data_IF_668301432696
#
_entry.id   IF_668301432696
#
_cell.length_a   1.000
_cell.length_b   1.000
_cell.length_c   1.000
_cell.angle_alpha   90.00
_cell.angle_beta   90.00
_cell.angle_gamma   90.00
#
_symmetry.space_group_name_H-M   'P 1'
#
loop_
_entity.id
_entity.type
_entity.pdbx_description
1 polymer ?
#
# COMPACT_ATOMS: atom_id res chain seq x y z
N UNK A 1 4.23 3.77 23.45
CA UNK A 1 5.14 2.88 21.75
C UNK A 1 3.97 2.21 21.15
N UNK A 2 3.69 2.93 20.18
CA UNK A 2 3.61 1.96 18.95
C UNK A 2 3.81 0.81 18.57
N UNK A 3 2.85 -0.40 18.41
CA UNK A 3 3.37 -1.66 18.51
C UNK A 3 3.00 -1.67 16.68
N UNK A 4 4.23 -1.87 15.52
CA UNK A 4 4.41 -1.95 14.51
C UNK A 4 4.04 -4.01 14.50
N UNK A 5 3.30 -4.08 13.68
CA UNK A 5 2.54 -5.30 13.34
C UNK A 5 3.25 -5.83 11.88
N UNK A 6 4.47 -6.68 11.93
CA UNK A 6 4.97 -7.13 10.87
C UNK A 6 4.47 -8.83 10.47
N UNK A 7 4.04 -8.87 8.92
CA UNK A 7 3.54 -9.60 8.29
C UNK A 7 4.11 -10.68 7.03
N UNK A 8 4.03 -12.11 7.58
CA UNK A 8 4.97 -12.54 6.13
C UNK A 8 3.69 -13.07 5.07
N UNK A 9 4.22 -12.57 3.79
CA UNK A 9 2.98 -12.84 2.32
C UNK A 9 4.10 -13.45 1.62
N UNK A 10 3.74 -14.72 0.99
CA UNK A 10 4.06 -15.01 -0.54
C UNK A 10 3.49 -15.25 -1.84
N UNK A 11 3.83 -14.34 -2.28
CA UNK A 11 3.05 -13.91 -3.81
C UNK A 11 4.01 -14.38 -4.83
N UNK A 12 3.60 -15.22 -6.23
CA UNK A 12 4.44 -15.46 -7.01
C UNK A 12 5.50 -16.51 -6.38
N UNK A 13 5.56 -16.96 -5.60
CA UNK A 13 6.75 -17.62 -4.77
C UNK A 13 7.61 -16.88 -4.71
N UNK A 14 7.68 -15.79 -4.35
CA UNK A 14 8.54 -14.45 -3.59
C UNK A 14 7.86 -14.13 -1.94
N UNK A 15 8.92 -14.36 -1.13
CA UNK A 15 8.53 -13.54 0.18
C UNK A 15 8.64 -11.61 0.10
N UNK A 16 7.47 -11.17 0.25
CA UNK A 16 7.12 -10.24 0.97
C UNK A 16 7.09 -10.24 2.47
N UNK A 17 6.98 -8.78 3.23
CA UNK A 17 6.82 -8.46 4.57
C UNK A 17 5.78 -6.90 4.22
N UNK A 18 4.98 -7.13 5.17
CA UNK A 18 3.75 -5.84 4.87
C UNK A 18 3.81 -5.11 6.59
N UNK A 19 3.88 -4.12 7.31
CA UNK A 19 4.11 -3.56 8.14
C UNK A 19 2.75 -2.57 8.15
N UNK A 20 2.07 -3.07 9.49
CA UNK A 20 0.91 -1.76 9.48
C UNK A 20 1.67 -1.19 11.17
N UNK A 21 1.88 0.41 10.65
CA UNK A 21 2.17 0.64 12.17
C UNK A 21 1.17 0.86 13.06
N UNK A 22 1.33 0.96 14.19
CA UNK A 22 0.38 1.05 15.19
C UNK A 22 -0.46 2.50 15.10
N UNK A 23 -0.06 3.14 14.89
CA UNK A 23 -1.09 4.35 14.49
C UNK A 23 -1.85 4.64 13.01
N UNK A 24 -1.67 3.32 12.26
CA UNK A 24 -1.84 3.36 10.67
C UNK A 24 -3.78 3.11 10.81
N UNK A 25 -4.44 3.14 11.99
CA UNK A 25 -5.41 3.17 11.85
C UNK A 25 -6.48 4.76 12.18
N UNK A 26 -5.29 5.29 13.69
CA UNK A 26 -5.53 7.00 13.73
C UNK A 26 -5.37 7.59 12.76
N UNK A 27 -6.21 8.25 11.86
CA UNK A 27 -6.05 9.38 11.24
C UNK A 27 -5.84 10.80 11.01
N UNK A 28 -5.32 10.78 12.26
CA UNK A 28 -3.93 11.82 12.04
C UNK A 28 -3.15 12.28 11.40
N UNK A 29 -2.28 11.05 10.90
CA UNK A 29 -1.57 10.82 9.99
C UNK A 29 -1.58 10.12 8.73
N UNK A 30 -0.45 10.44 7.71
CA UNK A 30 -0.81 9.81 6.74
C UNK A 30 0.05 8.29 6.74
N UNK A 31 -0.70 7.42 7.45
CA UNK A 31 -0.32 6.23 7.47
C UNK A 31 -0.44 5.06 6.42
N UNK A 32 0.06 4.12 6.33
CA UNK A 32 0.11 3.73 4.58
C UNK A 32 0.51 1.77 5.21
N UNK A 33 -0.56 1.47 4.65
CA UNK A 33 0.49 -0.06 5.10
C UNK A 33 1.76 -0.45 4.14
N UNK A 34 2.89 -0.66 4.90
CA UNK A 34 4.29 -0.80 3.70
C UNK A 34 4.56 -1.63 3.42
N UNK A 35 4.71 -2.58 2.38
CA UNK A 35 5.41 -3.57 1.49
C UNK A 35 6.36 -3.68 0.99
N UNK A 36 7.56 -4.47 1.67
CA UNK A 36 8.54 -5.04 0.43
C UNK A 36 9.39 -5.68 0.41
N UNK A 37 10.46 -6.89 -0.28
CA UNK A 37 10.87 -7.92 -0.29
C UNK A 37 11.74 -8.13 0.73
N UNK A 38 12.03 -9.72 0.94
CA UNK A 38 13.24 -9.74 1.78
C UNK A 38 14.18 -9.90 1.30
N UNK A 39 14.62 -9.38 -0.11
CA UNK A 39 15.74 -8.99 -0.48
C UNK A 39 15.87 -7.60 0.15
N UNK A 40 17.38 -7.48 0.14
CA UNK A 40 17.68 -5.57 0.64
C UNK A 40 17.42 -5.02 -0.52
N UNK A 41 16.53 -4.18 -0.59
CA UNK A 41 16.16 -3.23 -1.78
C UNK A 41 15.75 -1.63 -1.30
N UNK A 42 15.78 -1.32 -2.07
CA UNK A 42 15.11 0.23 -1.37
C UNK A 42 14.14 0.20 -2.20
N UNK A 43 13.40 -0.06 -2.91
CA UNK A 43 12.01 -0.35 -3.48
C UNK A 43 10.81 -0.70 -2.19
N UNK A 44 9.79 0.26 -1.91
CA UNK A 44 8.67 -0.13 -0.98
C UNK A 44 7.56 0.41 -1.63
N UNK A 45 6.33 -0.57 -1.54
CA UNK A 45 5.15 -0.57 -2.01
C UNK A 45 3.77 -0.25 -0.47
N UNK A 46 3.46 0.73 -0.97
CA UNK A 46 2.49 1.94 0.18
C UNK A 46 1.06 1.71 -0.58
N UNK A 47 -0.07 0.87 0.41
CA UNK A 47 -1.01 0.90 -0.32
C UNK A 47 -1.82 1.99 1.03
N UNK A 48 -3.09 2.57 0.83
CA UNK A 48 -3.70 3.44 1.15
C UNK A 48 -5.09 2.36 2.21
N UNK A 49 -4.84 1.94 3.20
CA UNK A 49 -5.80 1.32 4.15
C UNK A 49 -7.43 1.55 4.15
N UNK A 50 -6.87 3.25 4.31
CA UNK A 50 -8.59 3.86 4.43
C UNK A 50 -9.65 4.28 3.48
N UNK A 51 -9.52 3.20 2.27
CA UNK A 51 -11.03 3.43 1.39
C UNK A 51 -11.44 2.70 1.88
N UNK A 52 -13.16 2.64 1.84
CA UNK A 52 -14.23 1.94 2.06
C UNK A 52 -14.10 0.38 1.36
N UNK A 53 -13.97 0.52 0.69
CA UNK A 53 -13.72 -1.12 0.39
C UNK A 53 -12.40 -1.70 0.32
N UNK A 54 -11.33 -0.97 1.31
CA UNK A 54 -9.96 -1.70 1.72
C UNK A 54 -10.18 -2.72 2.86
N UNK A 55 -10.14 -3.92 2.83
CA UNK A 55 -10.09 -4.75 3.70
C UNK A 55 -8.22 -5.03 4.30
N UNK A 56 -7.98 -5.12 5.10
CA UNK A 56 -6.75 -5.43 5.92
C UNK A 56 -6.99 -6.67 6.24
N UNK A 57 -6.49 -7.35 4.54
CA UNK A 57 -6.42 -9.07 5.00
C UNK A 57 -5.34 -9.35 3.91
N UNK A 58 -4.58 -10.83 4.35
CA UNK A 58 -3.73 -11.39 3.44
C UNK A 58 -3.73 -11.51 2.30
N UNK A 59 -5.44 -11.73 1.33
CA UNK A 59 -5.50 -11.53 0.23
C UNK A 59 -5.55 -10.09 -0.79
N UNK A 60 -6.40 -9.01 0.33
CA UNK A 60 -6.16 -7.69 -0.10
C UNK A 60 -4.94 -7.49 -0.39
N UNK A 61 -3.65 -7.77 0.16
CA UNK A 61 -2.35 -7.58 0.53
C UNK A 61 -1.77 -8.19 -0.80
N UNK A 62 -1.78 -9.27 -1.15
CA UNK A 62 -1.65 -10.37 -2.40
C UNK A 62 -1.95 -9.47 -3.38
N UNK A 63 -3.03 -9.16 -3.98
CA UNK A 63 -4.06 -8.26 -4.94
C UNK A 63 -3.24 -6.83 -4.81
N UNK A 64 -3.06 -6.22 -4.20
CA UNK A 64 -2.08 -5.25 -4.14
C UNK A 64 -0.58 -5.28 -5.02
N UNK A 65 0.19 -6.55 -4.40
CA UNK A 65 1.31 -6.77 -4.99
C UNK A 65 1.13 -7.05 -6.32
N UNK A 66 0.61 -7.73 -6.27
CA UNK A 66 0.06 -8.30 -8.29
C UNK A 66 0.12 -7.20 -8.70
N UNK A 67 -1.18 -6.57 -8.41
CA UNK A 67 -1.01 -5.61 -9.28
C UNK A 67 -0.43 -4.10 -9.12
N UNK A 68 0.76 -4.25 -8.29
CA UNK A 68 1.73 -2.84 -8.47
C UNK A 68 2.52 -3.56 -9.19
N UNK A 69 2.95 -5.23 -9.02
CA UNK A 69 4.41 -5.49 -10.11
C UNK A 69 3.92 -5.31 -11.89
N UNK A 70 2.18 -5.46 -11.91
CA UNK A 70 1.67 -5.78 -13.39
C UNK A 70 1.98 -4.04 -13.84
N UNK A 71 1.79 -3.23 -13.13
CA UNK A 71 1.99 -1.55 -12.73
C UNK A 71 3.50 -1.09 -13.09
N UNK A 72 4.38 -2.12 -13.16
CA UNK A 72 5.41 -1.69 -13.19
C UNK A 72 6.32 -1.53 -11.59
N UNK A 73 5.56 -1.60 -10.63
CA UNK A 73 6.86 -1.83 -9.91
C UNK A 73 7.47 -2.68 -9.49
N UNK A 74 8.80 -2.60 -9.52
CA UNK A 74 10.02 -3.61 -8.96
C UNK A 74 10.32 -3.42 -7.38
N UNK A 75 10.05 -5.09 -7.22
CA UNK A 75 10.57 -4.73 -5.85
C UNK A 75 12.13 -4.91 -5.54
N UNK A 76 12.66 -5.37 -6.27
CA UNK A 76 14.38 -5.93 -6.25
C UNK A 76 14.98 -5.06 -6.64
N UNK A 77 14.20 -3.46 -7.62
CA UNK A 77 14.82 -2.28 -8.00
C UNK A 77 15.50 -1.50 -7.48
N UNK A 78 16.28 -0.99 -7.38
CA UNK A 78 16.74 0.44 -7.01
C UNK A 78 15.96 1.71 -6.89
N UNK A 79 15.43 1.96 -5.78
CA UNK A 79 14.71 3.16 -5.25
C UNK A 79 13.36 3.83 -6.09
N UNK A 80 12.58 2.95 -6.81
CA UNK A 80 11.29 2.99 -7.02
C UNK A 80 10.05 3.31 -5.95
N UNK A 81 9.55 4.00 -5.34
CA UNK A 81 8.48 3.68 -4.68
C UNK A 81 7.17 3.74 -5.30
N UNK A 82 6.13 3.01 -4.97
CA UNK A 82 4.83 2.89 -5.15
C UNK A 82 4.06 3.29 -4.19
N UNK A 83 2.94 3.73 -4.77
CA UNK A 83 1.68 4.10 -4.15
C UNK A 83 0.23 3.45 -4.84
N UNK A 84 -0.21 2.63 -3.95
CA UNK A 84 -1.55 2.17 -4.57
C UNK A 84 -2.65 2.88 -3.46
N UNK A 85 -4.06 3.11 -4.27
CA UNK A 85 -5.14 3.17 -3.57
C UNK A 85 -6.54 2.23 -4.04
N UNK A 86 -7.85 2.26 -3.61
CA UNK A 86 -8.70 1.63 -4.29
C UNK A 86 -9.77 2.47 -4.31
N UNK A 87 -10.42 2.72 -5.72
CA UNK A 87 -11.59 2.80 -6.31
C UNK A 87 -12.61 2.67 -5.30
N UNK A 88 -13.70 3.60 -5.05
CA UNK A 88 -14.91 3.09 -4.74
C UNK A 88 -15.63 2.00 -4.91
N UNK A 89 -15.35 1.50 -6.33
CA UNK A 89 -16.13 0.44 -7.19
C UNK A 89 -14.54 -1.21 -6.43
N UNK A 90 -13.93 -0.52 -5.89
CA UNK A 90 -12.99 -1.81 -4.98
C UNK A 90 -11.83 -2.46 -5.87
N UNK A 91 -11.63 -1.16 -7.38
CA UNK A 91 -10.33 -1.22 -8.02
C UNK A 91 -9.20 -0.99 -7.48
N UNK A 92 -7.90 -1.30 -7.59
CA UNK A 92 -6.41 -0.55 -7.42
C UNK A 92 -6.82 -0.04 -8.50
N UNK A 93 -5.56 1.41 -8.13
CA UNK A 93 -5.18 2.27 -9.13
C UNK A 93 -3.62 3.13 -8.82
N UNK A 94 -2.62 2.99 -9.44
CA UNK A 94 -1.29 3.59 -9.09
C UNK A 94 -1.87 4.91 -8.37
N UNK A 95 -1.30 5.33 -7.21
CA UNK A 95 -1.50 7.19 -7.26
C UNK A 95 -0.28 7.74 -7.84
N UNK A 96 -0.56 8.38 -8.54
CA UNK A 96 0.53 9.92 -8.72
C UNK A 96 1.61 10.00 -7.63
N UNK A 97 2.93 11.23 -8.03
CA UNK A 97 3.45 11.48 -7.07
C UNK A 97 3.16 12.77 -7.45
N UNK A 98 3.16 12.84 -5.50
CA UNK A 98 2.67 14.00 -4.93
C UNK A 98 0.91 14.36 -4.75
N UNK A 99 0.28 13.16 -4.31
CA UNK A 99 -0.84 13.33 -4.14
C UNK A 99 -1.05 13.03 -2.83
N UNK A 100 -1.35 13.65 -2.09
CA UNK A 100 -1.45 13.16 -0.52
C UNK A 100 -2.85 12.45 -0.48
N UNK A 101 -3.04 10.96 0.26
CA UNK A 101 -3.88 10.23 0.63
C UNK A 101 -4.30 10.76 1.97
N UNK A 102 -5.62 10.53 1.87
CA UNK A 102 -6.96 10.83 2.62
C UNK A 102 -7.38 12.09 2.62
N UNK A 103 -6.84 12.97 1.44
CA UNK A 103 -7.94 14.18 0.89
C UNK A 103 -8.42 13.59 -0.33
N UNK A 104 -9.88 13.22 -0.33
CA UNK A 104 -10.97 13.68 -1.11
C UNK A 104 -10.55 15.06 -1.49
N UNK A 105 -10.44 15.39 -2.67
CA UNK A 105 -10.84 16.57 -3.03
C UNK A 105 -12.38 17.10 -2.53
N UNK A 106 -12.43 17.94 -2.19
CA UNK A 106 -13.46 18.75 -1.40
C UNK A 106 -14.28 19.65 -3.18
N UNK A 107 -13.82 19.00 -4.04
CA UNK A 107 -13.80 20.15 -5.14
C UNK A 107 -15.26 19.58 -6.27
N UNK A 108 -15.91 18.67 -5.72
CA UNK A 108 -16.78 17.72 -7.02
C UNK A 108 -18.09 17.99 -5.91
N UNK A 109 -18.44 18.99 -5.66
CA UNK A 109 -19.86 19.59 -4.92
C UNK A 109 -20.21 20.60 -5.24
N UNK A 110 -20.65 20.83 -6.95
CA UNK A 110 -20.94 22.38 -7.09
C UNK A 110 -22.24 22.05 -7.29
#
# INVERSE_FOLDING_TARGET
MSRAIKRKIIVNQEVYFWVLDGNTIDGLNENRIKVHSNKLTKSILYIDPYKWHFEIRPKTIEQAILFAIKNGWNPEGKGKTTYLSMTDEGDFFVVPEGVKFGFLNKENNA
#
